data_IF_344011247921
#
_entry.id   IF_344011247921
#
_cell.length_a   1.000
_cell.length_b   1.000
_cell.length_c   1.000
_cell.angle_alpha   90.00
_cell.angle_beta   90.00
_cell.angle_gamma   90.00
#
_symmetry.space_group_name_H-M   'P 1'
#
loop_
_entity.id
_entity.type
_entity.pdbx_description
1 polymer ?
#
# COMPACT_ATOMS: atom_id res chain seq x y z
N UNK A 1 -0.20 38.73 38.16
CA UNK A 1 1.33 38.90 38.10
C UNK A 1 1.16 38.14 39.45
N UNK A 2 1.43 36.78 38.87
CA UNK A 2 1.75 35.09 39.66
C UNK A 2 2.69 34.87 39.14
N UNK A 3 3.93 34.77 40.00
CA UNK A 3 4.99 33.99 39.58
C UNK A 3 5.07 32.57 40.11
N UNK A 4 4.90 31.68 38.96
CA UNK A 4 4.75 29.99 38.89
C UNK A 4 6.48 29.26 38.83
N UNK A 5 6.75 29.05 39.95
CA UNK A 5 8.45 28.67 39.73
C UNK A 5 8.15 27.45 39.02
N UNK A 6 9.79 27.14 38.13
CA UNK A 6 9.57 25.88 37.11
C UNK A 6 10.73 25.20 38.19
N UNK A 7 10.23 23.94 38.88
CA UNK A 7 11.30 23.23 39.10
C UNK A 7 12.37 22.26 37.65
N UNK A 8 13.31 22.79 37.88
CA UNK A 8 14.55 22.38 36.73
C UNK A 8 15.09 20.69 37.86
N UNK A 9 13.64 19.35 36.72
CA UNK A 9 14.64 18.25 37.37
C UNK A 9 15.71 17.91 36.11
N UNK A 10 17.06 17.69 36.75
CA UNK A 10 18.02 17.49 35.69
C UNK A 10 17.81 16.19 35.61
N UNK A 11 18.25 15.39 34.63
CA UNK A 11 18.45 13.78 34.18
C UNK A 11 20.15 14.10 34.17
N UNK A 12 20.23 12.50 34.71
CA UNK A 12 21.55 12.03 34.78
C UNK A 12 22.56 11.62 33.77
N UNK A 13 23.93 11.88 32.99
CA UNK A 13 24.65 11.32 31.92
C UNK A 13 24.83 9.88 31.86
N UNK A 14 24.97 9.25 30.91
CA UNK A 14 25.77 8.21 30.06
C UNK A 14 25.37 6.96 30.11
N UNK A 15 25.26 6.43 29.46
CA UNK A 15 25.19 4.80 28.95
C UNK A 15 25.49 4.69 27.65
N UNK A 16 27.02 3.85 27.31
CA UNK A 16 27.11 3.71 26.07
C UNK A 16 26.74 2.08 25.25
N UNK A 17 26.55 2.56 24.33
CA UNK A 17 25.94 1.41 23.07
C UNK A 17 27.13 0.05 23.36
N UNK A 18 26.70 -0.95 22.90
CA UNK A 18 27.44 -2.59 22.19
C UNK A 18 26.71 -2.35 20.69
N UNK A 19 27.67 -2.32 19.68
CA UNK A 19 27.03 -2.99 18.74
C UNK A 19 27.72 -4.41 18.94
N UNK A 20 26.28 -5.07 17.58
CA UNK A 20 26.26 -6.51 17.55
C UNK A 20 26.17 -7.11 16.32
N UNK A 21 27.18 -7.60 15.96
CA UNK A 21 28.02 -8.04 14.58
C UNK A 21 26.83 -9.21 14.34
N UNK A 22 26.53 -8.82 12.72
CA UNK A 22 27.10 -10.03 11.88
C UNK A 22 26.75 -11.70 12.42
N UNK A 23 26.02 -12.58 11.49
CA UNK A 23 25.91 -13.49 11.06
C UNK A 23 25.43 -14.36 10.09
N UNK A 24 26.45 -14.65 8.87
CA UNK A 24 26.45 -14.99 7.51
C UNK A 24 25.84 -16.45 7.64
N UNK A 25 24.93 -17.02 6.94
CA UNK A 25 25.32 -18.31 6.79
C UNK A 25 24.53 -18.67 5.33
N UNK A 26 25.34 -19.13 4.87
CA UNK A 26 25.14 -19.81 3.55
C UNK A 26 24.50 -21.04 3.36
N UNK A 27 23.49 -21.34 2.89
CA UNK A 27 23.47 -22.35 2.42
C UNK A 27 22.75 -22.67 0.68
N UNK A 28 23.87 -23.25 0.21
CA UNK A 28 23.50 -23.51 -1.87
C UNK A 28 23.95 -25.15 -1.47
N UNK A 29 22.82 -26.08 -1.91
CA UNK A 29 22.57 -27.22 -2.69
C UNK A 29 21.71 -27.14 -3.44
N UNK A 30 21.51 -27.01 -5.26
CA UNK A 30 21.57 -27.49 -6.05
C UNK A 30 20.86 -29.15 -6.75
N UNK A 31 19.53 -28.90 -7.37
CA UNK A 31 19.47 -30.76 -7.65
C UNK A 31 19.03 -30.22 -9.09
N UNK A 32 19.53 -30.12 -10.09
CA UNK A 32 18.50 -30.48 -11.71
C UNK A 32 18.15 -31.87 -11.66
N UNK A 33 16.85 -31.83 -12.20
CA UNK A 33 16.49 -33.52 -12.92
C UNK A 33 15.94 -33.17 -14.06
N UNK A 34 16.62 -32.88 -15.40
CA UNK A 34 16.36 -33.33 -16.39
C UNK A 34 16.01 -34.81 -16.72
N UNK A 35 14.94 -35.20 -16.79
CA UNK A 35 14.47 -36.63 -17.54
C UNK A 35 14.29 -36.57 -18.75
N UNK A 36 15.09 -36.73 -19.43
CA UNK A 36 14.48 -36.98 -21.48
C UNK A 36 14.75 -38.46 -21.28
N UNK A 37 13.38 -39.12 -21.74
CA UNK A 37 13.84 -40.85 -22.23
C UNK A 37 11.99 -40.92 -22.52
N UNK A 38 11.93 -41.95 -23.73
CA UNK A 38 12.53 -42.19 -25.17
C UNK A 38 11.15 -42.39 -26.12
N UNK A 39 11.66 -41.57 -27.21
CA UNK A 39 11.43 -42.49 -28.61
C UNK A 39 10.74 -43.91 -28.83
N UNK A 40 9.33 -44.09 -28.58
CA UNK A 40 8.52 -45.41 -29.61
C UNK A 40 8.12 -44.74 -30.98
N UNK A 41 9.50 -45.82 -31.74
CA UNK A 41 8.58 -45.93 -32.92
C UNK A 41 8.05 -47.00 -33.38
N UNK A 42 6.69 -46.69 -33.45
CA UNK A 42 6.08 -47.68 -33.92
C UNK A 42 5.45 -48.03 -35.46
N UNK A 43 5.65 -49.22 -36.34
CA UNK A 43 5.40 -49.59 -37.29
C UNK A 43 4.18 -48.92 -38.64
N UNK A 44 4.32 -48.27 -39.52
CA UNK A 44 3.10 -47.77 -40.68
C UNK A 44 2.19 -49.10 -40.50
N UNK A 45 1.09 -48.96 -40.45
CA UNK A 45 -0.30 -49.35 -40.85
C UNK A 45 -1.00 -48.67 -42.26
N UNK A 46 -0.73 -49.09 -43.30
CA UNK A 46 -1.27 -48.62 -44.51
C UNK A 46 -2.48 -48.93 -44.82
N UNK A 47 -3.13 -48.45 -43.99
CA UNK A 47 -5.37 -48.04 -44.37
C UNK A 47 -5.11 -46.92 -45.29
N UNK A 48 -5.77 -47.53 -46.35
CA UNK A 48 -6.08 -46.56 -47.54
C UNK A 48 -7.40 -46.28 -47.44
N UNK A 49 -7.60 -44.90 -46.66
CA UNK A 49 -8.85 -44.18 -46.30
C UNK A 49 -9.13 -43.28 -47.37
N UNK A 50 -10.17 -43.63 -47.93
CA UNK A 50 -11.32 -43.35 -49.35
C UNK A 50 -11.55 -41.71 -48.71
N UNK A 51 -10.60 -40.40 -49.16
CA UNK A 51 -10.58 -39.01 -48.94
C UNK A 51 -11.89 -38.49 -49.02
N UNK A 52 -12.90 -38.66 -48.01
CA UNK A 52 -14.05 -37.52 -47.94
C UNK A 52 -13.66 -36.19 -47.58
N UNK A 53 -14.14 -35.45 -48.45
CA UNK A 53 -14.04 -33.96 -48.44
C UNK A 53 -14.66 -33.06 -47.37
N UNK A 54 -13.42 -32.83 -46.31
CA UNK A 54 -14.05 -33.09 -44.80
C UNK A 54 -14.67 -31.23 -45.28
N UNK A 55 -15.53 -30.58 -44.90
CA UNK A 55 -15.82 -29.21 -45.34
C UNK A 55 -14.91 -28.65 -44.02
N UNK A 56 -14.67 -27.49 -44.62
CA UNK A 56 -13.30 -26.22 -43.77
C UNK A 56 -14.13 -26.05 -42.82
N UNK A 57 -13.67 -26.69 -41.51
CA UNK A 57 -14.01 -25.89 -40.05
C UNK A 57 -14.17 -24.56 -40.03
N UNK A 58 -15.83 -24.11 -39.61
CA UNK A 58 -15.60 -22.78 -39.51
C UNK A 58 -15.16 -21.57 -38.67
N UNK A 59 -14.52 -20.95 -38.96
CA UNK A 59 -13.59 -20.11 -38.25
C UNK A 59 -13.94 -20.06 -36.98
N UNK A 60 -13.39 -20.25 -35.54
CA UNK A 60 -13.51 -20.14 -34.34
C UNK A 60 -13.46 -19.11 -33.90
N UNK A 61 -14.58 -18.22 -33.16
CA UNK A 61 -14.79 -17.00 -32.95
C UNK A 61 -13.63 -16.93 -32.17
N UNK A 62 -12.84 -15.26 -32.51
CA UNK A 62 -11.88 -14.92 -31.58
C UNK A 62 -12.18 -14.70 -30.18
N UNK A 63 -11.58 -15.33 -29.00
CA UNK A 63 -12.00 -14.81 -27.69
C UNK A 63 -12.27 -13.16 -27.20
N UNK A 64 -13.43 -12.96 -26.78
CA UNK A 64 -13.39 -11.83 -26.54
C UNK A 64 -12.93 -11.15 -25.08
N UNK A 65 -11.66 -10.03 -24.93
CA UNK A 65 -11.03 -10.11 -24.00
C UNK A 65 -11.87 -9.75 -22.55
N UNK A 66 -11.45 -10.46 -21.69
CA UNK A 66 -12.05 -10.23 -20.25
C UNK A 66 -11.95 -8.82 -19.81
N UNK A 67 -13.03 -8.55 -19.65
CA UNK A 67 -13.01 -6.59 -19.88
C UNK A 67 -12.18 -6.57 -17.79
N UNK A 68 -12.35 -7.10 -16.93
CA UNK A 68 -12.16 -7.17 -15.81
C UNK A 68 -10.33 -7.18 -15.61
N UNK A 69 -9.83 -7.88 -16.68
CA UNK A 69 -8.52 -8.23 -16.45
C UNK A 69 -7.91 -6.99 -17.67
N UNK A 70 -8.59 -6.33 -18.55
CA UNK A 70 -8.45 -4.75 -19.14
C UNK A 70 -8.26 -4.12 -18.43
N UNK A 71 -9.42 -3.49 -17.29
CA UNK A 71 -9.69 -2.78 -16.10
C UNK A 71 -8.38 -2.76 -15.44
N UNK A 72 -8.02 -3.90 -14.69
CA UNK A 72 -6.97 -4.21 -13.87
C UNK A 72 -5.65 -3.50 -14.04
N UNK A 73 -5.12 -3.87 -15.77
CA UNK A 73 -4.24 -3.67 -16.79
C UNK A 73 -4.02 -2.37 -16.97
N UNK A 74 -4.81 -1.80 -17.19
CA UNK A 74 -4.81 0.10 -17.38
C UNK A 74 -4.78 0.57 -15.79
N UNK A 75 -5.42 0.20 -15.01
CA UNK A 75 -5.40 0.62 -13.37
C UNK A 75 -3.85 0.68 -13.31
N UNK A 76 -2.88 -0.50 -13.07
CA UNK A 76 -1.80 -0.63 -13.21
C UNK A 76 -0.76 0.03 -13.93
N UNK A 77 -0.96 0.08 -15.26
CA UNK A 77 -0.24 1.35 -16.23
C UNK A 77 -0.46 2.35 -15.62
N UNK A 78 -1.70 2.89 -15.18
CA UNK A 78 -1.97 4.27 -15.21
C UNK A 78 -1.00 4.52 -13.90
N UNK A 79 -1.14 4.02 -12.54
CA UNK A 79 -0.37 4.07 -11.21
C UNK A 79 0.96 4.08 -11.21
N UNK A 80 1.56 3.45 -12.18
CA UNK A 80 3.24 3.29 -12.55
C UNK A 80 3.54 3.76 -13.86
N UNK A 81 3.04 4.62 -14.26
CA UNK A 81 3.07 5.67 -15.00
C UNK A 81 4.11 6.87 -14.29
N UNK A 82 5.32 6.96 -15.16
CA UNK A 82 6.23 8.34 -14.19
C UNK A 82 5.50 9.76 -14.58
N UNK A 83 5.81 10.08 -13.05
CA UNK A 83 4.93 11.24 -13.46
C UNK A 83 3.75 11.53 -12.77
N UNK A 84 3.08 10.29 -12.52
CA UNK A 84 1.59 10.34 -12.31
C UNK A 84 0.92 10.84 -10.84
N UNK A 85 -0.03 12.05 -10.95
CA UNK A 85 -0.54 12.65 -9.88
C UNK A 85 -1.97 12.49 -9.35
N UNK A 86 -2.30 12.88 -8.70
CA UNK A 86 -3.50 12.54 -8.06
C UNK A 86 -3.92 13.24 -6.87
N UNK A 87 -5.35 13.45 -6.40
CA UNK A 87 -5.44 14.29 -5.15
C UNK A 87 -6.57 13.30 -4.62
N UNK A 88 -6.72 13.46 -3.78
CA UNK A 88 -7.92 12.31 -3.03
C UNK A 88 -8.40 13.09 -1.82
N UNK A 89 -9.52 12.65 -0.82
CA UNK A 89 -9.83 13.10 0.44
C UNK A 89 -10.47 11.87 0.78
N UNK A 90 -10.33 11.69 2.33
CA UNK A 90 -10.45 10.71 2.92
C UNK A 90 -10.91 11.38 4.42
N UNK A 91 -12.10 10.32 5.52
CA UNK A 91 -12.31 10.23 6.78
C UNK A 91 -12.88 9.12 6.99
N UNK A 92 -12.17 8.63 7.98
CA UNK A 92 -12.54 7.21 9.40
C UNK A 92 -12.36 7.29 10.48
N UNK A 93 -11.91 6.70 11.27
CA UNK A 93 -11.41 6.09 12.41
C UNK A 93 -10.57 5.57 12.65
N UNK A 94 -9.23 6.30 13.83
CA UNK A 94 -8.18 5.42 14.04
C UNK A 94 -8.50 5.02 15.07
N UNK A 95 -8.02 3.57 15.60
CA UNK A 95 -8.71 2.86 17.07
C UNK A 95 -7.18 2.46 17.20
N UNK A 96 -7.26 3.14 18.54
CA UNK A 96 -6.12 2.67 19.49
C UNK A 96 -6.04 2.19 20.81
N UNK A 97 -5.31 1.59 22.16
CA UNK A 97 -5.93 0.53 22.71
C UNK A 97 -6.69 1.50 23.37
N UNK A 98 -6.68 2.70 24.02
CA UNK A 98 -7.47 3.53 24.83
C UNK A 98 -8.79 4.39 24.03
N UNK A 99 -8.50 4.72 22.74
CA UNK A 99 -9.27 5.92 22.32
C UNK A 99 -9.87 5.47 20.97
N UNK A 100 -10.82 5.84 20.48
CA UNK A 100 -10.77 6.04 18.98
C UNK A 100 -10.92 7.24 18.59
N UNK A 101 -10.32 7.67 17.37
CA UNK A 101 -10.02 9.67 17.00
C UNK A 101 -10.55 9.06 15.65
N UNK A 102 -11.69 9.90 15.62
CA UNK A 102 -12.36 10.33 14.42
C UNK A 102 -10.73 10.86 13.71
N UNK A 103 -10.86 10.32 12.34
CA UNK A 103 -10.04 11.12 11.05
C UNK A 103 -11.31 12.76 10.40
N UNK A 104 -11.75 13.67 10.61
CA UNK A 104 -12.47 14.54 10.08
C UNK A 104 -12.78 14.63 9.03
N UNK A 105 -10.98 15.28 8.71
CA UNK A 105 -10.70 15.80 7.23
C UNK A 105 -9.49 14.98 6.64
N UNK A 106 -9.27 14.97 5.32
CA UNK A 106 -8.28 13.96 5.06
C UNK A 106 -7.85 14.35 3.60
N UNK A 107 -6.34 14.84 3.44
CA UNK A 107 -6.06 14.98 2.71
C UNK A 107 -4.82 14.17 2.01
N UNK A 108 -4.92 13.87 0.40
CA UNK A 108 -3.68 12.94 0.17
C UNK A 108 -3.28 13.80 -1.42
N UNK A 109 -2.32 14.50 -1.33
CA UNK A 109 -1.79 14.72 -2.56
C UNK A 109 -0.58 14.07 -2.90
N UNK A 110 -0.54 13.23 -4.34
CA UNK A 110 0.74 13.04 -4.73
C UNK A 110 1.25 13.52 -6.13
N UNK A 111 2.45 14.17 -6.63
CA UNK A 111 2.80 14.72 -7.68
C UNK A 111 4.08 13.97 -8.12
N UNK A 112 4.16 12.87 -8.84
CA UNK A 112 5.32 12.00 -8.92
C UNK A 112 5.52 11.48 -7.69
N UNK A 113 6.73 11.71 -7.06
CA UNK A 113 7.38 10.86 -6.00
C UNK A 113 7.27 11.88 -4.68
N UNK A 114 6.56 13.03 -4.83
CA UNK A 114 5.92 13.82 -3.75
C UNK A 114 4.62 13.85 -3.38
N UNK A 115 4.91 13.13 -1.77
CA UNK A 115 3.69 12.98 -1.44
C UNK A 115 3.83 13.75 -0.15
N UNK A 116 2.24 14.61 0.33
CA UNK A 116 1.78 15.01 1.09
C UNK A 116 0.11 14.31 1.36
N UNK A 117 0.15 14.24 2.69
CA UNK A 117 -0.74 13.60 3.60
C UNK A 117 -1.10 14.87 5.01
N UNK A 118 -2.07 15.26 5.10
CA UNK A 118 -2.75 16.14 5.90
C UNK A 118 -4.22 15.43 6.85
N UNK A 119 -4.15 14.99 7.56
CA UNK A 119 -5.12 13.87 8.95
C UNK A 119 -5.30 15.68 9.69
N UNK A 120 -6.87 15.45 10.04
CA UNK A 120 -7.11 16.18 10.97
C UNK A 120 -7.90 15.37 11.72
N UNK A 121 -7.58 14.93 13.55
CA UNK A 121 -7.84 13.59 14.31
C UNK A 121 -8.86 14.38 15.35
N UNK A 122 -9.70 14.50 15.25
CA UNK A 122 -10.90 15.00 16.39
C UNK A 122 -10.32 13.88 18.09
N UNK A 123 -9.80 14.87 19.51
CA UNK A 123 -9.69 13.92 20.65
C UNK A 123 -10.96 14.02 21.37
N UNK A 124 -10.97 12.84 22.44
CA UNK A 124 -12.06 13.26 23.41
C UNK A 124 -11.37 14.49 24.19
N UNK A 125 -12.80 15.45 24.25
CA UNK A 125 -12.66 16.56 24.81
C UNK A 125 -12.78 18.13 23.84
N UNK A 126 -12.71 17.53 22.54
CA UNK A 126 -12.97 18.52 21.24
C UNK A 126 -12.22 19.21 20.67
N UNK A 127 -10.92 18.72 20.99
CA UNK A 127 -10.23 19.48 20.45
C UNK A 127 -9.63 18.74 18.80
N UNK A 128 -8.89 19.26 17.86
CA UNK A 128 -9.06 18.93 16.88
C UNK A 128 -7.20 19.67 16.17
N UNK A 129 -6.64 18.18 16.08
CA UNK A 129 -5.22 18.65 15.69
C UNK A 129 -4.92 17.93 14.32
N UNK A 130 -4.24 18.94 13.90
CA UNK A 130 -3.86 18.71 11.66
C UNK A 130 -2.57 18.04 11.87
N UNK A 131 -2.33 16.68 11.59
CA UNK A 131 -0.58 16.25 11.73
C UNK A 131 -0.77 16.40 9.76
N UNK A 132 0.67 16.42 9.45
CA UNK A 132 0.86 16.47 8.11
C UNK A 132 2.17 15.69 8.04
N UNK A 133 2.21 14.82 6.81
CA UNK A 133 3.42 14.30 6.69
C UNK A 133 3.70 14.64 4.86
N UNK A 134 5.18 14.57 4.82
CA UNK A 134 5.87 15.04 3.50
C UNK A 134 6.70 14.55 3.01
N UNK A 135 6.79 13.73 2.28
CA UNK A 135 7.83 12.64 1.76
C UNK A 135 8.23 13.89 0.01
N UNK A 136 9.53 14.35 0.41
CA UNK A 136 10.37 15.23 -1.13
C UNK A 136 11.63 14.57 -1.20
N UNK A 137 12.07 14.40 -2.09
CA UNK A 137 13.10 14.33 -2.65
C UNK A 137 13.99 13.11 -1.82
N UNK A 138 13.38 11.71 -1.67
CA UNK A 138 13.40 11.08 -1.12
C UNK A 138 13.31 10.87 0.75
N UNK A 139 12.81 12.16 1.23
CA UNK A 139 12.81 12.45 2.74
C UNK A 139 11.86 12.22 3.31
N UNK A 140 11.12 12.25 4.48
CA UNK A 140 10.26 12.06 4.78
C UNK A 140 10.14 12.78 6.14
N UNK A 141 8.79 13.71 6.12
CA UNK A 141 9.00 15.22 7.44
C UNK A 141 7.42 14.90 7.86
N UNK A 142 7.60 15.14 9.20
CA UNK A 142 5.89 15.20 9.85
C UNK A 142 5.96 16.74 10.71
N UNK A 143 4.84 17.34 11.11
CA UNK A 143 4.80 18.01 11.53
C UNK A 143 2.96 17.48 12.06
N UNK A 144 2.87 18.19 13.70
CA UNK A 144 1.57 17.72 14.30
C UNK A 144 0.54 18.46 14.80
N UNK A 145 1.37 19.69 14.54
CA UNK A 145 0.72 20.91 14.01
C UNK A 145 0.59 21.98 13.24
N UNK A 146 -0.04 23.14 12.79
CA UNK A 146 0.14 23.84 11.64
C UNK A 146 1.15 24.62 11.88
N UNK A 147 1.46 25.08 13.23
CA UNK A 147 2.41 26.47 13.90
C UNK A 147 3.98 25.44 13.92
N UNK A 148 3.63 24.12 14.39
CA UNK A 148 4.58 23.74 14.47
C UNK A 148 6.00 23.49 13.19
N UNK A 149 7.06 22.97 13.47
CA UNK A 149 7.85 23.07 12.71
C UNK A 149 8.09 21.62 11.90
N UNK A 150 8.99 21.19 10.78
CA UNK A 150 8.79 19.54 10.18
C UNK A 150 9.95 19.39 10.78
N UNK A 151 9.59 17.77 11.68
CA UNK A 151 10.83 17.36 11.79
C UNK A 151 11.02 15.74 11.00
N UNK A 152 12.03 15.56 10.58
CA UNK A 152 12.85 14.43 9.73
C UNK A 152 12.15 12.86 10.23
N UNK A 153 11.51 12.44 9.89
CA UNK A 153 11.20 10.98 10.38
C UNK A 153 12.11 9.64 9.13
N UNK A 154 12.19 8.52 9.46
CA UNK A 154 12.50 7.78 8.35
C UNK A 154 11.36 6.51 8.02
N UNK A 155 11.03 6.27 6.40
CA UNK A 155 10.17 5.88 6.11
C UNK A 155 10.86 4.54 5.00
N UNK A 156 10.22 4.06 4.88
CA UNK A 156 10.48 2.90 3.49
C UNK A 156 9.99 3.73 2.41
N UNK A 157 10.11 3.38 0.90
CA UNK A 157 9.23 4.30 -0.07
C UNK A 157 8.03 3.62 -0.08
N UNK A 158 7.96 1.96 0.02
CA UNK A 158 6.38 1.49 0.64
C UNK A 158 5.67 2.42 1.21
N UNK A 159 6.18 3.06 2.37
CA UNK A 159 5.58 3.58 3.81
C UNK A 159 5.39 4.63 3.78
N UNK A 160 5.79 5.46 1.95
CA UNK A 160 5.13 7.20 2.14
C UNK A 160 4.00 7.65 2.07
N UNK A 161 3.01 7.04 2.32
CA UNK A 161 1.75 7.13 2.41
C UNK A 161 1.04 7.38 0.87
N UNK A 162 1.60 7.36 0.06
CA UNK A 162 1.25 7.30 -1.23
C UNK A 162 0.54 6.09 -1.42
N UNK A 163 -1.28 6.14 -1.89
CA UNK A 163 -1.56 5.21 -1.90
C UNK A 163 -1.39 3.99 -2.63
N UNK A 164 -0.70 4.18 -3.81
CA UNK A 164 -0.28 3.04 -5.05
C UNK A 164 1.15 3.04 -4.49
N UNK A 165 2.54 3.10 -3.92
CA UNK A 165 3.77 3.26 -3.77
C UNK A 165 4.03 1.81 -4.24
N UNK A 166 3.48 0.77 -3.43
CA UNK A 166 3.42 -0.39 -3.32
C UNK A 166 3.04 -1.17 -5.01
N UNK A 167 2.18 -0.82 -5.71
CA UNK A 167 2.24 -1.19 -6.98
C UNK A 167 3.28 -1.21 -8.15
N UNK A 168 3.62 -2.26 -8.68
CA UNK A 168 4.77 -2.17 -9.44
C UNK A 168 3.95 -2.88 -11.15
N UNK A 169 3.43 -4.15 -10.40
CA UNK A 169 2.62 -4.78 -11.74
C UNK A 169 1.40 -5.37 -11.53
N UNK A 170 0.76 -6.43 -12.65
CA UNK A 170 -0.62 -6.97 -11.95
C UNK A 170 -0.19 -7.95 -11.13
N UNK A 171 0.72 -8.27 -10.74
CA UNK A 171 0.80 -9.38 -9.34
C UNK A 171 0.47 -8.47 -7.95
N UNK A 172 0.55 -7.26 -7.75
CA UNK A 172 0.57 -6.64 -6.81
C UNK A 172 -1.31 -6.16 -6.25
N UNK A 173 -1.84 -6.63 -7.38
CA UNK A 173 -3.17 -6.29 -7.37
C UNK A 173 -4.24 -7.46 -7.33
N UNK A 174 -4.79 -7.58 -5.87
CA UNK A 174 -5.72 -8.76 -6.13
C UNK A 174 -7.26 -8.56 -6.79
N UNK A 175 -8.11 -8.82 -7.68
CA UNK A 175 -9.18 -8.95 -8.23
C UNK A 175 -10.08 -9.32 -7.37
N UNK A 176 -11.28 -8.41 -6.87
CA UNK A 176 -11.99 -8.87 -5.94
C UNK A 176 -13.57 -9.24 -6.62
N UNK A 177 -13.61 -8.97 -8.13
CA UNK A 177 -15.22 -8.87 -8.37
C UNK A 177 -15.38 -7.81 -9.03
N UNK A 178 -16.88 -7.71 -9.86
CA UNK A 178 -17.42 -6.57 -10.72
C UNK A 178 -18.48 -6.16 -9.15
N UNK A 179 -18.57 -5.20 -9.38
CA UNK A 179 -19.59 -4.04 -8.28
C UNK A 179 -20.21 -3.23 -8.74
N UNK A 180 -22.06 -3.50 -8.69
CA UNK A 180 -22.47 -2.13 -9.33
C UNK A 180 -22.96 -1.44 -8.85
N UNK A 181 -23.11 0.07 -9.06
CA UNK A 181 -23.19 1.27 -8.13
C UNK A 181 -23.75 1.89 -9.54
N UNK A 182 -25.00 2.86 -9.09
CA UNK A 182 -25.76 3.85 -9.42
C UNK A 182 -25.31 3.64 -11.42
N UNK A 183 -26.40 2.34 -11.72
CA UNK A 183 -26.18 1.49 -13.03
C UNK A 183 -24.94 1.30 -14.10
N UNK A 184 -23.57 1.60 -12.95
CA UNK A 184 -22.75 1.12 -13.57
C UNK A 184 -21.82 0.09 -12.87
N UNK A 185 -21.02 -0.68 -13.77
CA UNK A 185 -19.91 -1.38 -13.49
C UNK A 185 -18.54 -1.16 -12.82
N UNK A 186 -18.35 -0.99 -11.52
CA UNK A 186 -17.24 -0.68 -11.28
C UNK A 186 -16.32 -2.62 -11.13
N UNK A 187 -14.69 -2.66 -10.90
CA UNK A 187 -14.21 -3.51 -10.66
C UNK A 187 -13.02 -3.11 -9.52
N UNK A 188 -13.72 -3.89 -8.17
CA UNK A 188 -13.20 -3.95 -7.11
C UNK A 188 -11.72 -4.51 -7.32
N UNK A 189 -10.74 -4.10 -6.43
CA UNK A 189 -9.60 -4.63 -6.50
C UNK A 189 -8.78 -4.47 -5.06
N UNK A 190 -8.14 -5.05 -4.60
CA UNK A 190 -7.05 -4.72 -3.06
C UNK A 190 -5.71 -5.12 -3.27
N UNK A 191 -5.05 -4.07 -2.82
CA UNK A 191 -3.41 -4.16 -2.32
C UNK A 191 -3.09 -3.54 -1.36
N UNK A 192 -1.72 -3.81 -1.18
CA UNK A 192 -0.52 -2.96 0.08
C UNK A 192 -1.21 -1.81 -0.01
N UNK A 193 -1.76 -0.87 1.12
CA UNK A 193 -1.29 0.78 1.27
C UNK A 193 -1.81 1.71 2.14
N UNK A 194 -0.66 2.15 2.69
CA UNK A 194 -0.50 2.62 4.38
C UNK A 194 -0.88 3.96 4.00
N UNK A 195 -1.95 4.68 3.62
CA UNK A 195 -2.51 6.16 3.45
C UNK A 195 -1.96 7.04 5.11
N UNK A 196 -2.41 6.06 6.05
CA UNK A 196 -2.18 6.81 7.25
C UNK A 196 -1.45 6.17 7.99
N UNK A 197 -0.20 6.37 8.01
CA UNK A 197 0.65 5.78 9.11
C UNK A 197 0.18 5.98 10.51
N UNK A 198 0.51 4.78 11.27
CA UNK A 198 0.72 4.86 12.88
C UNK A 198 1.54 6.26 13.16
N UNK A 199 2.51 6.84 12.38
CA UNK A 199 3.53 8.23 12.87
C UNK A 199 2.72 9.31 12.92
N UNK A 200 1.83 9.16 12.06
CA UNK A 200 0.42 10.48 12.14
C UNK A 200 -0.25 10.75 13.06
N UNK A 201 -0.37 9.60 14.25
CA UNK A 201 -0.49 9.91 15.68
C UNK A 201 0.00 10.85 16.11
N UNK A 202 -0.66 12.38 16.73
CA UNK A 202 -0.09 13.29 17.45
C UNK A 202 0.36 12.76 18.74
N UNK A 203 1.27 11.80 19.26
CA UNK A 203 1.37 11.00 20.49
C UNK A 203 3.08 11.79 20.83
N UNK A 204 3.35 12.23 21.80
CA UNK A 204 4.66 12.78 21.71
C UNK A 204 6.06 12.20 22.34
N UNK A 205 5.19 10.34 22.29
CA UNK A 205 6.51 9.65 22.87
C UNK A 205 6.67 8.07 22.01
N UNK A 206 5.94 8.24 20.41
CA UNK A 206 6.25 7.00 19.94
C UNK A 206 7.36 6.51 19.75
N UNK A 207 7.85 5.28 20.31
CA UNK A 207 9.26 5.09 19.86
C UNK A 207 9.16 3.99 19.77
N UNK A 208 8.55 3.37 19.06
CA UNK A 208 8.47 2.45 18.24
C UNK A 208 7.39 2.29 17.22
N UNK A 209 7.01 2.25 15.69
CA UNK A 209 5.99 1.88 15.05
C UNK A 209 6.16 0.58 13.92
N UNK A 210 5.27 -0.42 13.93
CA UNK A 210 5.19 -1.44 13.00
C UNK A 210 3.47 -1.32 12.37
N UNK A 211 3.66 -1.54 10.81
CA UNK A 211 2.88 -1.72 10.37
C UNK A 211 2.68 -2.74 9.56
N UNK A 212 1.29 -3.93 10.76
CA UNK A 212 0.86 -5.29 10.23
C UNK A 212 0.14 -5.86 8.83
N UNK A 213 -0.62 -4.89 9.17
CA UNK A 213 -2.07 -5.26 7.71
C UNK A 213 -2.18 -3.96 7.23
N UNK A 214 -1.70 -3.10 5.98
CA UNK A 214 -2.08 -2.22 5.41
C UNK A 214 -2.65 -2.49 4.40
N UNK A 215 -3.88 -2.43 4.04
CA UNK A 215 -4.68 -2.71 2.87
C UNK A 215 -5.69 -1.77 1.96
N UNK A 216 -5.72 -1.43 0.69
CA UNK A 216 -6.91 -0.37 0.55
C UNK A 216 -7.27 -1.27 -0.68
N UNK A 217 -8.68 -1.80 -0.16
CA UNK A 217 -9.88 -2.05 -1.53
C UNK A 217 -10.25 -0.60 -1.69
N UNK A 218 -10.40 -0.78 -3.53
CA UNK A 218 -10.70 0.41 -4.49
C UNK A 218 -11.54 -0.11 -5.22
N UNK A 219 -12.58 0.68 -5.70
CA UNK A 219 -13.09 0.79 -6.88
C UNK A 219 -12.50 1.34 -8.18
N UNK A 220 -12.58 0.74 -9.15
CA UNK A 220 -12.01 1.13 -10.37
C UNK A 220 -12.74 1.09 -11.47
N UNK A 221 -12.92 1.39 -12.72
CA UNK A 221 -13.71 2.02 -13.66
C UNK A 221 -13.20 0.96 -15.09
N UNK A 222 -13.71 0.77 -15.74
CA UNK A 222 -13.38 0.27 -17.35
C UNK A 222 -12.41 0.80 -17.59
N UNK A 223 -11.95 2.39 -17.42
CA UNK A 223 -10.55 2.63 -17.85
C UNK A 223 -9.41 2.17 -17.03
N UNK A 224 -9.65 1.61 -15.90
CA UNK A 224 -8.86 1.29 -14.74
C UNK A 224 -9.04 2.97 -13.77
N UNK A 225 -9.32 3.43 -14.27
CA UNK A 225 -9.52 5.40 -13.36
C UNK A 225 -9.77 4.65 -11.59
N UNK A 226 -9.18 5.17 -11.00
CA UNK A 226 -9.65 4.98 -8.90
C UNK A 226 -10.80 5.68 -9.23
N UNK A 227 -12.11 5.13 -8.20
CA UNK A 227 -13.00 5.99 -7.86
C UNK A 227 -13.01 6.70 -6.43
N UNK A 228 -13.32 5.52 -5.70
CA UNK A 228 -13.22 5.46 -4.24
C UNK A 228 -12.87 4.28 -4.09
N UNK A 229 -12.10 4.47 -2.18
CA UNK A 229 -11.83 2.80 -1.70
C UNK A 229 -12.17 2.98 -0.31
N UNK A 230 -12.05 2.23 0.89
CA UNK A 230 -11.75 1.98 1.97
C UNK A 230 -10.13 1.34 2.21
N UNK A 231 -9.11 2.02 3.17
CA UNK A 231 -8.32 1.76 3.88
C UNK A 231 -8.38 1.07 5.22
N UNK A 232 -7.55 0.19 5.32
CA UNK A 232 -7.59 -0.24 6.83
C UNK A 232 -6.58 -0.53 7.07
N UNK A 233 -6.00 0.11 7.76
CA UNK A 233 -4.35 -0.31 8.66
C UNK A 233 -4.01 -0.36 9.81
N UNK A 234 -3.88 -1.86 9.95
CA UNK A 234 -3.19 -2.51 11.55
C UNK A 234 -1.96 -2.16 11.57
N UNK A 235 -1.53 -1.80 12.84
CA UNK A 235 -0.63 -1.05 13.17
C UNK A 235 0.05 -1.41 14.38
N UNK A 236 0.86 -1.29 15.39
CA UNK A 236 1.21 -1.03 16.65
C UNK A 236 2.60 0.14 16.58
N UNK A 237 2.00 1.06 17.85
CA UNK A 237 2.60 2.09 18.17
C UNK A 237 3.19 1.85 20.22
N UNK A 238 4.44 1.61 20.60
CA UNK A 238 4.63 1.90 21.46
C UNK A 238 5.54 3.20 21.93
N UNK A 239 4.73 3.79 22.92
CA UNK A 239 4.77 4.51 24.08
C UNK A 239 5.69 4.93 25.03
N UNK A 240 6.86 5.37 25.30
CA UNK A 240 7.48 5.44 26.64
C UNK A 240 7.25 6.64 27.72
N UNK A 241 7.59 6.38 28.82
CA UNK A 241 8.05 7.38 29.75
C UNK A 241 6.60 8.11 30.20
N UNK A 242 5.86 7.65 29.91
CA UNK A 242 4.51 8.31 30.55
C UNK A 242 3.34 7.59 31.49
N UNK A 243 3.75 6.33 31.95
CA UNK A 243 2.90 5.24 32.96
C UNK A 243 3.81 5.35 34.08
#
# INVERSE_FOLDING_TARGET
MTDASRSTTAAPPGGARPALAILIAMVVVLAAACGDKPVATNPASIASASARAGASPAPTPSPTPDPAKAAVKAFVALVTKDGFSYQATFSGRSRHATDILPVTKGLLQVSGKNVLVRATFKWPGGNRDAVEHRYVGGKAWIRYDAIDTYHRVTLRGADTMAAFAAIHTVADVTYLGPVKSGGKTYYQVSFRSAIVNPLMIPAANLTETALTSPKLTLLIDAAGKPVRGTAEIDGRGRVSGQL
#
